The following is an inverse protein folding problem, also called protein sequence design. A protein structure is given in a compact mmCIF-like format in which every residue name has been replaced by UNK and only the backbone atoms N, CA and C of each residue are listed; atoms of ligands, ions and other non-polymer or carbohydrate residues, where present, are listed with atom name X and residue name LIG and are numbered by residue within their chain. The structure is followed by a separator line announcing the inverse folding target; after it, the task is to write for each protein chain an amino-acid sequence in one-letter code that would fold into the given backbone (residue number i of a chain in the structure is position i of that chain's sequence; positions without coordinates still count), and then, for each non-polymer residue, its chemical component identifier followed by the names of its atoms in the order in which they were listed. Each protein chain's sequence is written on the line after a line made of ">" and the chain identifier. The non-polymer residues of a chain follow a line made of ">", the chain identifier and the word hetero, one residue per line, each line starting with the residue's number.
data_IF_759381699335
#
_entry.id   IF_759381699335
#
_cell.length_a   1.000
_cell.length_b   1.000
_cell.length_c   1.000
_cell.angle_alpha   90.00
_cell.angle_beta   90.00
_cell.angle_gamma   90.00
#
_symmetry.space_group_name_H-M   'P 1'
#
loop_
_entity.id
_entity.type
_entity.pdbx_description
1 polymer ?
#
# COMPACT_ATOMS: atom_id res chain seq x y z
N UNK A 1 8.67 27.19 -61.29
CA UNK A 1 8.05 26.08 -61.86
C UNK A 1 9.13 25.32 -62.76
N UNK A 2 10.18 24.40 -62.40
CA UNK A 2 11.07 23.84 -62.20
C UNK A 2 10.85 22.22 -63.25
N UNK A 3 11.08 22.22 -64.12
CA UNK A 3 11.00 20.88 -64.82
C UNK A 3 11.78 19.60 -63.98
N UNK A 4 10.93 18.61 -63.18
CA UNK A 4 11.24 17.44 -62.56
C UNK A 4 11.30 16.84 -64.18
N UNK A 5 12.79 16.09 -63.97
CA UNK A 5 12.89 15.63 -65.33
C UNK A 5 13.19 14.23 -64.66
N UNK A 6 12.49 13.31 -65.18
CA UNK A 6 11.86 11.39 -64.74
C UNK A 6 12.19 10.61 -65.48
N UNK A 7 13.47 10.76 -65.42
CA UNK A 7 14.86 8.92 -65.59
C UNK A 7 13.66 7.95 -65.77
N UNK A 8 14.12 6.83 -66.71
CA UNK A 8 13.19 5.88 -66.60
C UNK A 8 13.86 4.68 -66.25
N UNK A 9 14.45 4.82 -65.06
CA UNK A 9 14.31 3.48 -64.30
C UNK A 9 14.41 3.44 -62.62
N UNK A 10 13.94 2.43 -61.80
CA UNK A 10 13.50 2.96 -60.98
C UNK A 10 14.64 3.07 -59.71
N UNK A 11 14.63 4.29 -59.00
CA UNK A 11 15.32 4.46 -58.00
C UNK A 11 15.51 6.46 -57.67
N UNK A 12 15.10 6.32 -56.41
CA UNK A 12 14.52 7.95 -56.18
C UNK A 12 15.97 8.40 -55.32
N UNK A 13 16.81 8.82 -56.79
CA UNK A 13 17.98 10.07 -56.09
C UNK A 13 17.25 11.04 -55.93
N UNK A 14 17.60 11.81 -54.78
CA UNK A 14 17.97 13.45 -54.68
C UNK A 14 18.95 14.07 -54.45
N UNK A 15 19.65 14.20 -55.58
CA UNK A 15 20.91 15.25 -55.92
C UNK A 15 20.58 16.37 -56.05
N UNK A 16 21.10 17.34 -55.14
CA UNK A 16 21.21 18.84 -54.99
C UNK A 16 22.29 19.34 -55.75
N UNK A 17 22.10 20.46 -56.38
CA UNK A 17 22.67 21.27 -57.40
C UNK A 17 23.04 22.58 -56.53
N UNK A 18 24.28 23.23 -56.38
CA UNK A 18 25.04 23.97 -55.72
C UNK A 18 25.21 24.96 -56.92
N UNK A 19 25.65 26.30 -57.32
CA UNK A 19 25.63 27.28 -57.82
C UNK A 19 26.12 28.26 -57.03
N UNK A 20 27.33 28.58 -57.16
CA UNK A 20 27.45 30.10 -56.91
C UNK A 20 28.18 30.27 -58.10
N UNK A 21 27.50 32.24 -58.14
CA UNK A 21 27.72 32.97 -59.12
C UNK A 21 29.03 33.47 -59.15
N UNK A 22 30.15 32.73 -59.99
CA UNK A 22 31.36 33.27 -60.38
C UNK A 22 31.84 31.99 -61.33
N UNK A 23 31.76 31.79 -62.77
CA UNK A 23 33.07 31.64 -63.95
C UNK A 23 32.64 30.28 -64.07
N UNK A 24 32.77 30.29 -65.09
CA UNK A 24 32.52 28.60 -66.03
C UNK A 24 33.17 27.36 -65.23
N UNK A 25 33.41 26.96 -64.97
CA UNK A 25 33.55 25.08 -65.09
C UNK A 25 33.64 24.43 -64.13
N UNK A 26 33.16 22.97 -64.09
CA UNK A 26 32.72 22.25 -63.31
C UNK A 26 31.42 22.13 -62.39
N UNK A 27 30.66 21.62 -62.39
CA UNK A 27 29.29 21.26 -61.66
C UNK A 27 30.10 20.47 -61.16
N UNK A 28 29.82 19.70 -60.07
CA UNK A 28 30.35 19.07 -58.80
C UNK A 28 28.61 18.34 -58.10
N UNK A 29 28.19 17.44 -59.21
CA UNK A 29 27.45 16.40 -58.54
C UNK A 29 28.08 15.46 -57.26
N UNK A 30 27.31 15.64 -56.36
CA UNK A 30 28.00 14.79 -55.60
C UNK A 30 26.45 14.10 -54.45
N UNK A 31 26.56 12.72 -55.74
CA UNK A 31 25.46 11.66 -55.07
C UNK A 31 25.69 11.25 -53.71
N UNK A 32 25.32 11.70 -52.84
CA UNK A 32 25.11 10.44 -51.64
C UNK A 32 24.17 9.63 -51.49
N UNK A 33 25.03 8.61 -51.90
CA UNK A 33 23.98 7.03 -51.64
C UNK A 33 23.71 6.72 -50.47
N UNK A 34 22.55 6.97 -49.84
CA UNK A 34 21.57 6.92 -49.03
C UNK A 34 21.66 5.55 -48.75
N UNK A 35 22.25 4.06 -48.31
CA UNK A 35 21.80 2.82 -48.39
C UNK A 35 20.48 2.89 -48.53
N UNK A 36 19.60 2.12 -49.08
CA UNK A 36 18.25 1.69 -48.97
C UNK A 36 18.43 1.26 -48.00
N UNK A 37 17.69 1.60 -47.14
CA UNK A 37 17.24 0.83 -45.88
C UNK A 37 16.09 -0.08 -46.18
N UNK A 38 15.53 -0.35 -47.73
CA UNK A 38 14.45 -1.62 -47.89
C UNK A 38 15.28 -2.75 -48.30
N UNK A 39 16.79 -2.69 -48.42
CA UNK A 39 17.43 -4.18 -49.23
C UNK A 39 18.45 -4.71 -48.26
N UNK A 40 18.19 -3.89 -47.24
CA UNK A 40 19.02 -4.58 -45.88
C UNK A 40 18.60 -5.47 -45.26
N UNK A 41 17.65 -5.74 -45.01
CA UNK A 41 16.82 -7.07 -44.30
C UNK A 41 16.97 -8.15 -45.44
N UNK A 42 16.85 -8.04 -46.68
CA UNK A 42 16.80 -9.39 -47.34
C UNK A 42 18.47 -10.00 -47.42
N UNK A 43 19.34 -8.83 -47.32
CA UNK A 43 20.64 -9.11 -47.08
C UNK A 43 21.13 -10.22 -45.71
N UNK A 44 20.42 -9.75 -44.90
CA UNK A 44 20.63 -10.17 -44.01
C UNK A 44 20.08 -11.33 -43.29
N UNK A 45 19.20 -11.81 -43.68
CA UNK A 45 17.88 -12.63 -43.54
C UNK A 45 18.23 -13.84 -44.77
N UNK A 46 18.78 -14.95 -44.86
CA UNK A 46 18.31 -15.73 -45.71
C UNK A 46 16.88 -16.57 -46.10
N UNK A 47 16.81 -16.78 -47.65
CA UNK A 47 15.86 -17.21 -48.16
C UNK A 47 15.42 -18.65 -47.39
N UNK A 48 16.19 -19.81 -47.09
CA UNK A 48 15.73 -20.46 -46.16
C UNK A 48 15.46 -20.54 -44.92
N UNK A 49 15.33 -19.12 -44.53
CA UNK A 49 14.65 -18.68 -42.77
C UNK A 49 13.75 -19.42 -42.58
N UNK A 50 13.67 -19.94 -41.72
CA UNK A 50 12.34 -20.36 -40.52
C UNK A 50 12.22 -19.35 -39.21
N UNK A 51 11.62 -18.49 -39.54
CA UNK A 51 11.28 -18.14 -38.04
C UNK A 51 10.76 -18.66 -37.04
N UNK A 52 10.16 -19.91 -36.74
CA UNK A 52 10.10 -20.69 -35.91
C UNK A 52 10.55 -21.57 -35.26
N UNK A 53 11.66 -21.41 -35.96
CA UNK A 53 13.05 -22.19 -35.59
C UNK A 53 13.77 -21.62 -34.22
N UNK A 54 14.19 -22.31 -33.54
CA UNK A 54 14.91 -21.66 -32.76
C UNK A 54 16.28 -21.26 -33.24
N UNK A 55 16.96 -20.31 -32.29
CA UNK A 55 18.19 -20.27 -32.27
C UNK A 55 19.01 -20.98 -31.92
N UNK A 56 20.28 -21.81 -32.17
CA UNK A 56 20.89 -22.95 -32.43
C UNK A 56 22.52 -22.94 -32.89
N UNK A 57 23.89 -22.88 -32.45
CA UNK A 57 24.61 -23.59 -33.02
C UNK A 57 24.40 -24.55 -34.07
N UNK A 58 24.57 -24.88 -34.96
CA UNK A 58 24.84 -26.04 -35.66
C UNK A 58 25.67 -27.16 -35.03
N UNK A 59 24.17 -28.25 -34.06
CA UNK A 59 25.29 -29.52 -33.68
C UNK A 59 25.02 -29.07 -31.63
N UNK A 60 24.83 -28.48 -31.37
CA UNK A 60 24.95 -27.96 -30.14
C UNK A 60 23.14 -28.34 -29.83
N UNK A 61 23.29 -29.12 -28.11
CA UNK A 61 22.28 -29.49 -28.07
C UNK A 61 21.80 -27.79 -26.47
N UNK A 62 22.74 -27.09 -26.42
CA UNK A 62 22.47 -26.60 -25.41
C UNK A 62 21.28 -25.42 -25.25
N UNK A 63 20.47 -25.37 -24.17
CA UNK A 63 19.41 -24.32 -24.01
C UNK A 63 19.37 -23.17 -24.93
N UNK A 64 18.91 -22.22 -25.73
CA UNK A 64 18.92 -20.65 -25.95
C UNK A 64 19.31 -19.94 -25.10
N UNK A 65 19.96 -18.98 -24.74
CA UNK A 65 19.84 -18.35 -23.47
C UNK A 65 19.45 -16.83 -23.44
N UNK A 66 18.17 -16.09 -22.92
CA UNK A 66 17.37 -15.00 -23.45
C UNK A 66 17.97 -14.49 -22.03
N UNK A 67 18.33 -13.06 -21.96
CA UNK A 67 18.58 -12.12 -21.38
C UNK A 67 17.56 -11.37 -21.40
N UNK A 68 17.08 -11.63 -20.06
CA UNK A 68 15.72 -10.08 -19.56
C UNK A 68 16.45 -9.01 -19.02
N UNK A 69 15.57 -7.52 -19.31
CA UNK A 69 15.55 -6.78 -18.44
C UNK A 69 14.64 -5.62 -18.90
N UNK A 70 13.88 -4.85 -17.00
CA UNK A 70 12.77 -4.56 -17.11
C UNK A 70 13.35 -2.98 -17.23
N UNK A 71 12.48 -2.30 -18.02
CA UNK A 71 12.47 -0.96 -17.51
C UNK A 71 11.07 -0.26 -17.22
N UNK A 72 10.87 0.16 -15.91
CA UNK A 72 9.54 0.36 -15.01
C UNK A 72 9.24 1.84 -15.17
N UNK A 73 7.99 2.60 -16.13
CA UNK A 73 8.18 3.83 -16.38
C UNK A 73 7.31 4.38 -15.37
N UNK A 74 6.23 3.68 -15.08
CA UNK A 74 5.21 3.77 -14.20
C UNK A 74 4.45 2.42 -13.08
N UNK A 75 4.30 3.36 -11.98
CA UNK A 75 2.97 2.21 -11.57
C UNK A 75 1.81 2.50 -10.97
N UNK A 76 0.72 2.40 -11.25
CA UNK A 76 -0.32 2.74 -11.09
C UNK A 76 -1.22 1.45 -11.11
N UNK A 77 -2.68 2.18 -9.82
CA UNK A 77 -3.63 1.59 -9.69
C UNK A 77 -3.46 0.99 -8.82
N UNK A 78 -2.50 0.89 -7.48
CA UNK A 78 -2.63 -0.57 -6.85
C UNK A 78 -4.05 -0.54 -6.03
N UNK A 79 -4.91 -1.75 -6.07
CA UNK A 79 -6.05 -1.97 -5.74
C UNK A 79 -6.18 -3.01 -4.68
N UNK A 80 -6.45 -2.74 -3.24
CA UNK A 80 -6.71 -3.79 -2.34
C UNK A 80 -7.58 -4.73 -2.68
N UNK A 81 -8.37 -4.10 -2.87
CA UNK A 81 -10.08 -4.48 -3.20
C UNK A 81 -9.85 -5.92 -3.87
N UNK A 82 -9.36 -5.56 -4.99
CA UNK A 82 -9.02 -6.87 -6.12
C UNK A 82 -7.80 -7.51 -6.06
N UNK A 83 -7.27 -6.93 -5.26
CA UNK A 83 -5.81 -7.91 -5.70
C UNK A 83 -4.59 -7.92 -6.01
N UNK A 84 -5.25 -6.42 -6.80
CA UNK A 84 -3.98 -6.23 -8.10
C UNK A 84 -3.28 -5.15 -7.45
N UNK A 85 -1.87 -4.86 -8.86
CA UNK A 85 -1.67 -3.27 -9.45
C UNK A 85 -1.30 -3.66 -10.88
N UNK A 86 -1.62 -1.91 -11.23
CA UNK A 86 -1.19 -2.17 -12.38
C UNK A 86 0.31 -1.38 -13.15
N UNK A 87 0.93 -2.32 -13.61
CA UNK A 87 3.01 -1.74 -14.15
C UNK A 87 3.03 -1.58 -15.37
N UNK A 88 3.13 -0.45 -15.49
CA UNK A 88 3.97 -0.12 -17.24
C UNK A 88 5.21 -0.15 -17.52
N UNK A 89 5.71 -0.81 -18.61
CA UNK A 89 7.10 -1.20 -18.01
C UNK A 89 7.62 -1.74 -20.01
N UNK A 90 8.81 -1.04 -19.97
CA UNK A 90 9.54 -1.75 -21.20
C UNK A 90 10.21 -2.84 -20.81
N UNK A 91 9.66 -3.73 -21.61
CA UNK A 91 10.57 -5.62 -21.36
C UNK A 91 11.46 -5.32 -22.95
N UNK A 92 12.93 -5.60 -21.75
CA UNK A 92 13.98 -5.62 -23.25
C UNK A 92 14.75 -7.12 -22.90
N UNK A 93 14.45 -7.97 -24.12
CA UNK A 93 14.74 -9.17 -24.25
C UNK A 93 16.08 -9.74 -25.62
N UNK A 94 17.07 -10.08 -25.21
CA UNK A 94 18.19 -10.04 -26.27
C UNK A 94 18.73 -11.84 -25.76
N UNK A 95 19.24 -12.60 -27.21
CA UNK A 95 19.36 -13.31 -27.15
C UNK A 95 20.58 -13.51 -28.23
N UNK A 96 21.01 -14.46 -29.00
CA UNK A 96 22.05 -14.27 -29.96
C UNK A 96 21.26 -15.86 -31.15
N UNK A 97 21.25 -14.76 -32.40
CA UNK A 97 21.37 -15.91 -33.16
C UNK A 97 22.11 -15.85 -34.36
N UNK A 98 22.48 -17.61 -34.47
CA UNK A 98 23.99 -17.58 -35.15
C UNK A 98 23.63 -17.85 -36.58
N UNK A 99 22.04 -17.84 -37.16
CA UNK A 99 21.48 -17.97 -38.83
C UNK A 99 21.89 -16.81 -39.52
N UNK A 100 22.10 -15.14 -38.79
CA UNK A 100 21.96 -14.36 -39.23
C UNK A 100 23.65 -14.19 -39.89
N UNK A 101 23.41 -13.49 -41.23
CA UNK A 101 24.53 -13.34 -42.19
C UNK A 101 25.31 -12.34 -41.37
N UNK A 102 26.65 -13.35 -40.70
CA UNK A 102 27.98 -12.11 -39.81
C UNK A 102 28.12 -11.16 -40.73
N UNK A 103 29.06 -11.48 -42.10
CA UNK A 103 29.65 -10.51 -43.07
C UNK A 103 28.90 -9.44 -43.50
N UNK A 104 27.66 -9.60 -43.74
CA UNK A 104 27.04 -8.09 -43.81
C UNK A 104 26.33 -7.73 -43.09
N UNK A 105 26.43 -7.97 -41.56
CA UNK A 105 26.33 -6.77 -40.55
C UNK A 105 27.64 -6.31 -39.75
N UNK A 106 28.98 -6.94 -40.36
CA UNK A 106 30.15 -6.45 -40.01
C UNK A 106 30.16 -5.18 -41.03
N UNK A 107 30.00 -5.70 -42.38
CA UNK A 107 29.74 -4.26 -43.30
C UNK A 107 28.91 -3.59 -43.20
N UNK A 108 27.78 -3.48 -42.61
CA UNK A 108 27.08 -2.60 -42.14
C UNK A 108 27.13 -1.62 -41.49
N UNK A 109 28.59 -2.26 -40.09
CA UNK A 109 28.17 -1.49 -39.09
C UNK A 109 29.68 -1.30 -39.26
N UNK A 110 30.63 -1.12 -40.01
CA UNK A 110 32.30 -0.73 -39.80
C UNK A 110 32.20 1.11 -39.46
N UNK A 111 30.93 1.74 -39.23
CA UNK A 111 31.05 3.24 -38.74
C UNK A 111 30.66 3.07 -37.30
N UNK A 112 29.80 2.08 -36.92
CA UNK A 112 28.77 2.36 -35.42
C UNK A 112 28.99 0.89 -34.77
N UNK A 113 29.66 0.60 -34.06
CA UNK A 113 30.23 0.02 -33.02
C UNK A 113 29.15 -0.36 -32.19
N UNK A 114 28.84 0.51 -31.10
CA UNK A 114 28.01 0.53 -30.20
C UNK A 114 26.16 1.09 -30.37
N UNK A 115 25.80 0.55 -31.68
CA UNK A 115 24.69 1.21 -31.80
C UNK A 115 24.13 0.51 -33.42
N UNK A 116 23.57 -1.21 -32.38
CA UNK A 116 23.31 -1.82 -33.72
C UNK A 116 22.11 -1.38 -34.52
N UNK A 117 21.67 -2.25 -35.52
CA UNK A 117 21.09 -1.61 -36.69
C UNK A 117 19.43 -1.68 -36.41
N UNK A 118 18.74 -1.02 -36.00
CA UNK A 118 17.21 -0.48 -36.13
C UNK A 118 16.55 -1.20 -37.13
N UNK A 119 15.72 -2.24 -36.90
CA UNK A 119 14.83 -2.94 -37.68
C UNK A 119 13.49 -2.38 -38.43
N UNK A 120 13.33 -1.99 -39.45
CA UNK A 120 11.21 -1.48 -39.53
C UNK A 120 10.53 -3.11 -38.90
N UNK A 121 9.23 -2.52 -38.38
CA UNK A 121 8.88 -3.04 -37.97
C UNK A 121 7.93 -4.69 -38.46
N UNK A 122 8.38 -4.20 -39.94
CA UNK A 122 7.51 -5.48 -40.85
C UNK A 122 7.99 -6.63 -40.77
N UNK A 123 9.47 -6.86 -39.98
CA UNK A 123 10.62 -7.69 -39.86
C UNK A 123 10.17 -8.17 -38.40
N UNK A 124 9.45 -7.46 -37.76
CA UNK A 124 8.98 -8.32 -36.09
C UNK A 124 8.58 -9.79 -36.22
N UNK A 125 7.31 -9.81 -37.53
CA UNK A 125 7.14 -11.45 -37.82
C UNK A 125 8.12 -12.35 -38.54
N UNK A 126 8.98 -11.86 -39.38
CA UNK A 126 10.23 -12.68 -39.85
C UNK A 126 11.52 -13.06 -38.84
N UNK A 127 11.46 -12.72 -37.56
CA UNK A 127 12.33 -13.11 -36.74
C UNK A 127 11.86 -14.34 -35.44
N UNK A 128 12.45 -15.05 -35.72
CA UNK A 128 12.47 -15.58 -33.81
C UNK A 128 12.12 -14.94 -32.88
N UNK A 129 11.11 -15.30 -32.47
CA UNK A 129 10.75 -14.61 -30.93
C UNK A 129 10.74 -15.67 -29.72
N UNK A 130 10.95 -15.71 -28.53
CA UNK A 130 10.94 -16.60 -27.47
C UNK A 130 9.30 -15.96 -26.57
N UNK A 131 8.87 -17.08 -26.02
CA UNK A 131 7.31 -16.52 -25.65
C UNK A 131 7.16 -16.48 -24.31
N UNK A 132 7.66 -15.63 -23.63
CA UNK A 132 7.27 -15.10 -22.37
C UNK A 132 5.83 -15.13 -21.82
N UNK A 133 5.63 -15.75 -20.87
CA UNK A 133 4.60 -15.40 -20.59
C UNK A 133 4.38 -14.97 -19.13
N UNK A 134 3.17 -14.09 -18.44
CA UNK A 134 3.54 -13.94 -16.79
C UNK A 134 2.05 -14.36 -16.31
N UNK A 135 2.05 -15.56 -15.90
CA UNK A 135 1.93 -16.50 -15.16
C UNK A 135 0.46 -16.02 -14.02
N UNK A 136 1.12 -14.85 -13.89
CA UNK A 136 0.19 -14.11 -12.33
C UNK A 136 -0.65 -12.32 -13.38
N UNK A 137 -0.70 -12.35 -14.49
CA UNK A 137 -1.27 -11.08 -15.14
C UNK A 137 -2.51 -11.66 -15.02
N UNK A 138 -3.32 -10.53 -14.69
CA UNK A 138 -4.48 -10.66 -14.81
C UNK A 138 -5.28 -10.22 -16.23
N UNK A 139 -4.27 -9.48 -16.64
CA UNK A 139 -4.84 -8.59 -17.95
C UNK A 139 -3.57 -8.07 -18.70
N UNK A 140 -3.35 -7.95 -20.02
CA UNK A 140 -1.85 -7.78 -20.58
C UNK A 140 -2.12 -6.66 -21.82
N UNK A 141 -2.33 -5.77 -22.00
CA UNK A 141 -2.38 -4.55 -22.94
C UNK A 141 -0.83 -4.27 -23.24
N UNK A 142 -1.09 -4.28 -24.95
CA UNK A 142 0.23 -3.67 -25.64
C UNK A 142 -0.53 -2.34 -26.18
N UNK A 143 0.04 -1.37 -25.82
CA UNK A 143 -0.38 -0.08 -26.11
C UNK A 143 0.19 0.12 -27.73
N UNK A 144 -1.02 0.85 -29.01
CA UNK A 144 -0.81 0.51 -29.91
C UNK A 144 -0.97 2.29 -30.20
N UNK A 145 -0.52 3.47 -31.11
CA UNK A 145 -1.08 4.84 -31.07
C UNK A 145 -1.14 4.55 -32.77
N UNK A 146 -0.54 3.51 -33.46
CA UNK A 146 -0.29 3.13 -35.00
C UNK A 146 0.08 2.26 -35.31
N UNK A 147 0.90 1.46 -34.61
CA UNK A 147 1.89 0.38 -34.62
C UNK A 147 2.17 -0.11 -33.63
N UNK A 148 2.62 -1.80 -33.16
CA UNK A 148 2.87 -2.03 -31.99
C UNK A 148 4.11 -1.21 -31.91
N UNK A 149 4.41 -0.68 -30.23
CA UNK A 149 5.46 -0.28 -29.39
C UNK A 149 6.10 -1.22 -29.38
N UNK A 150 7.08 -1.87 -30.12
CA UNK A 150 8.20 -2.88 -30.17
C UNK A 150 8.85 -2.58 -31.42
N UNK A 151 10.26 -2.76 -30.69
CA UNK A 151 11.51 -2.48 -31.58
C UNK A 151 12.46 -3.62 -31.51
N UNK A 152 13.38 -4.06 -33.00
CA UNK A 152 13.92 -4.98 -33.12
C UNK A 152 15.41 -4.33 -33.44
N UNK A 153 16.59 -4.48 -32.79
CA UNK A 153 17.87 -3.91 -33.10
C UNK A 153 18.88 -5.50 -32.83
N UNK A 154 19.60 -5.33 -33.77
CA UNK A 154 20.71 -6.59 -34.22
C UNK A 154 22.14 -6.09 -34.37
N UNK A 155 22.96 -6.38 -33.79
CA UNK A 155 24.46 -6.08 -33.43
C UNK A 155 25.14 -7.19 -34.20
N UNK A 156 26.70 -6.48 -34.43
CA UNK A 156 27.21 -6.77 -35.41
C UNK A 156 27.70 -8.79 -34.49
N UNK A 157 27.60 -9.11 -33.41
CA UNK A 157 28.13 -10.59 -33.22
C UNK A 157 26.71 -11.39 -33.02
N UNK A 158 25.64 -10.78 -33.94
CA UNK A 158 24.66 -11.72 -34.45
C UNK A 158 23.20 -11.59 -32.98
N UNK A 159 23.72 -10.74 -31.88
CA UNK A 159 22.51 -10.34 -31.08
C UNK A 159 21.71 -9.73 -31.31
N UNK A 160 20.60 -10.27 -31.49
CA UNK A 160 19.14 -9.32 -31.30
C UNK A 160 18.23 -8.65 -29.84
N UNK A 161 18.52 -7.56 -29.96
CA UNK A 161 17.53 -6.85 -29.08
C UNK A 161 16.48 -6.33 -29.46
N UNK A 162 15.22 -7.27 -28.53
CA UNK A 162 13.87 -7.26 -29.29
C UNK A 162 13.30 -6.33 -27.57
N UNK A 163 12.74 -5.10 -27.94
CA UNK A 163 12.28 -4.11 -27.00
C UNK A 163 10.94 -4.36 -27.21
N UNK A 164 9.75 -4.02 -26.25
CA UNK A 164 7.99 -3.83 -26.08
C UNK A 164 7.70 -3.22 -24.94
N UNK A 165 6.55 -2.02 -24.81
CA UNK A 165 6.35 -1.92 -24.06
C UNK A 165 4.99 -2.35 -23.87
N UNK A 166 4.54 -2.67 -22.36
CA UNK A 166 3.75 -3.59 -22.08
C UNK A 166 2.90 -3.01 -20.87
N UNK A 167 1.70 -2.98 -20.90
CA UNK A 167 0.96 -2.14 -19.46
C UNK A 167 0.10 -3.96 -18.58
N UNK A 168 0.72 -3.98 -17.95
CA UNK A 168 0.11 -5.10 -17.83
C UNK A 168 -0.50 -4.89 -15.94
N UNK A 169 -1.50 -5.50 -15.80
CA UNK A 169 -2.46 -6.57 -14.49
C UNK A 169 -2.14 -7.12 -13.80
N UNK A 170 -1.30 -7.03 -12.63
CA UNK A 170 -0.77 -8.08 -12.47
C UNK A 170 -1.18 -8.39 -10.90
N UNK A 171 -2.21 -9.93 -10.21
CA UNK A 171 -2.34 -10.44 -9.03
C UNK A 171 -1.27 -10.07 -8.15
N UNK A 172 -1.60 -9.70 -7.13
CA UNK A 172 -0.91 -9.70 -5.61
C UNK A 172 -1.75 -9.92 -4.78
N UNK A 173 -1.72 -10.91 -3.70
CA UNK A 173 -2.05 -11.69 -2.75
C UNK A 173 -1.91 -10.35 -1.30
N UNK A 174 -2.12 -9.52 -1.00
CA UNK A 174 -1.65 -8.71 -0.19
C UNK A 174 -2.12 -9.28 1.28
N UNK A 175 -1.11 -8.98 2.12
CA UNK A 175 -1.83 -8.76 3.92
C UNK A 175 -1.45 -7.94 4.52
N UNK A 176 -3.17 -7.16 4.80
CA UNK A 176 -3.82 -6.75 5.48
C UNK A 176 -3.86 -6.63 7.16
N UNK A 177 -2.99 -7.53 7.88
CA UNK A 177 -2.58 -7.94 9.19
C UNK A 177 -2.30 -6.55 9.85
N UNK A 178 -1.43 -6.34 9.07
CA UNK A 178 -0.62 -5.15 9.99
C UNK A 178 -0.91 -3.52 9.66
N UNK A 179 -2.01 -3.58 8.87
CA UNK A 179 -2.73 -2.62 8.14
C UNK A 179 -3.09 -1.36 9.27
N UNK A 180 -2.94 0.04 9.67
CA UNK A 180 -2.18 0.63 7.79
C UNK A 180 -0.76 0.99 8.00
N UNK A 181 0.12 0.06 8.80
CA UNK A 181 1.59 -0.03 8.73
C UNK A 181 2.12 -1.30 8.19
N UNK A 182 1.22 -1.55 7.21
CA UNK A 182 1.99 -2.96 6.68
C UNK A 182 2.90 -2.63 4.76
N UNK A 183 3.86 -3.68 4.95
CA UNK A 183 4.42 -3.65 3.57
C UNK A 183 3.83 -5.23 2.77
N UNK A 184 3.68 -4.52 1.46
CA UNK A 184 3.12 -5.54 0.56
C UNK A 184 4.26 -5.86 -0.64
N UNK A 185 4.13 -7.19 -0.53
CA UNK A 185 5.00 -7.77 -1.66
C UNK A 185 4.47 -8.72 -2.36
N UNK A 186 4.99 -7.66 -4.06
CA UNK A 186 4.04 -8.47 -4.88
C UNK A 186 4.86 -8.20 -5.88
N UNK A 187 5.24 -9.82 -6.64
CA UNK A 187 6.11 -10.16 -7.84
C UNK A 187 5.06 -10.54 -8.68
N UNK A 188 6.34 -10.04 -9.76
CA UNK A 188 5.85 -10.27 -11.17
C UNK A 188 6.73 -11.46 -11.14
N UNK A 189 6.21 -12.54 -12.22
CA UNK A 189 6.37 -13.52 -12.86
C UNK A 189 6.92 -13.53 -14.19
N UNK A 190 7.68 -14.06 -14.68
CA UNK A 190 7.85 -13.95 -16.47
C UNK A 190 8.76 -15.82 -16.24
N UNK A 191 7.72 -16.25 -17.63
CA UNK A 191 8.19 -17.50 -17.96
C UNK A 191 7.56 -18.05 -19.03
N UNK A 192 8.66 -18.82 -20.12
CA UNK A 192 8.53 -19.57 -21.15
C UNK A 192 7.28 -20.63 -21.45
N UNK A 193 6.56 -19.81 -21.71
CA UNK A 193 5.18 -20.71 -22.11
C UNK A 193 5.19 -22.45 -22.71
N UNK A 194 6.01 -22.62 -23.76
CA UNK A 194 5.70 -24.05 -24.38
C UNK A 194 7.54 -24.51 -23.91
N UNK A 195 8.23 -23.60 -23.90
CA UNK A 195 9.82 -24.30 -23.94
C UNK A 195 10.28 -24.74 -22.47
N UNK A 196 11.15 -25.63 -22.30
CA UNK A 196 11.26 -26.44 -21.13
C UNK A 196 12.91 -25.62 -20.93
N UNK A 197 13.34 -25.68 -19.81
CA UNK A 197 14.79 -25.24 -19.30
C UNK A 197 15.68 -25.99 -20.11
N UNK A 198 15.96 -26.86 -20.47
CA UNK A 198 16.76 -27.55 -21.88
C UNK A 198 16.90 -27.28 -23.38
N UNK A 199 15.41 -26.40 -23.64
CA UNK A 199 15.41 -26.03 -24.88
C UNK A 199 15.71 -24.12 -24.73
N UNK A 200 15.11 -23.79 -23.90
CA UNK A 200 15.56 -22.14 -23.88
C UNK A 200 15.33 -21.88 -21.98
N UNK A 201 16.30 -20.99 -22.16
CA UNK A 201 16.52 -20.94 -20.52
C UNK A 201 16.49 -19.30 -20.34
N UNK A 202 15.59 -18.60 -19.55
CA UNK A 202 15.37 -16.96 -18.84
C UNK A 202 16.76 -16.73 -18.22
N UNK A 203 17.14 -15.42 -17.77
CA UNK A 203 18.19 -14.61 -17.34
C UNK A 203 18.01 -13.24 -17.56
N UNK A 204 18.42 -12.75 -15.88
CA UNK A 204 18.17 -11.72 -16.16
C UNK A 204 19.60 -11.09 -16.51
N UNK A 205 19.85 -10.24 -17.38
CA UNK A 205 20.70 -9.09 -17.97
C UNK A 205 21.88 -8.97 -16.95
N UNK A 206 23.09 -9.82 -16.82
CA UNK A 206 24.30 -9.32 -15.88
C UNK A 206 24.69 -7.53 -16.06
N UNK A 207 25.08 -7.04 -15.24
CA UNK A 207 25.53 -5.71 -15.03
C UNK A 207 26.51 -5.55 -15.35
N UNK A 208 27.01 -4.55 -16.41
CA UNK A 208 27.99 -4.28 -17.20
C UNK A 208 28.94 -3.98 -16.38
N UNK A 209 30.06 -4.46 -15.93
CA UNK A 209 31.18 -3.83 -14.91
C UNK A 209 31.80 -2.78 -14.99
N UNK A 210 31.88 -2.29 -16.64
CA UNK A 210 31.90 -0.81 -16.97
C UNK A 210 31.18 0.54 -16.40
N UNK A 211 29.81 0.25 -16.05
CA UNK A 211 28.67 1.20 -15.60
C UNK A 211 28.75 0.89 -14.31
N UNK A 212 28.76 -0.04 -13.35
CA UNK A 212 28.65 -0.10 -12.38
C UNK A 212 29.75 0.15 -11.92
N UNK A 213 30.28 1.34 -11.53
CA UNK A 213 31.43 1.99 -10.95
C UNK A 213 31.37 2.64 -9.61
N UNK A 214 29.93 2.60 -8.78
CA UNK A 214 29.64 3.05 -7.34
C UNK A 214 28.40 2.67 -7.14
N UNK A 215 29.08 1.99 -5.89
CA UNK A 215 27.62 1.23 -5.03
C UNK A 215 26.65 1.78 -4.80
N UNK A 216 25.97 2.44 -5.68
CA UNK A 216 24.65 3.52 -5.13
C UNK A 216 23.79 3.12 -6.48
N UNK A 217 23.74 2.54 -7.52
CA UNK A 217 23.75 2.85 -8.63
C UNK A 217 22.21 2.11 -8.88
N UNK A 218 20.88 2.61 -8.48
CA UNK A 218 19.79 1.50 -9.30
C UNK A 218 20.11 1.58 -10.92
N UNK A 219 20.84 2.01 -11.42
CA UNK A 219 21.39 1.76 -13.11
C UNK A 219 21.97 0.52 -13.47
N UNK A 220 22.07 -0.45 -12.50
CA UNK A 220 23.20 -1.76 -12.42
C UNK A 220 22.27 -2.56 -12.40
N UNK A 221 20.50 -2.48 -11.70
CA UNK A 221 20.24 -3.39 -11.83
C UNK A 221 19.18 -3.78 -13.23
N UNK A 222 19.17 -5.29 -13.04
CA UNK A 222 17.97 -5.97 -14.60
C UNK A 222 16.78 -5.18 -14.62
N UNK A 223 16.05 -4.49 -13.11
CA UNK A 223 14.65 -4.56 -13.46
C UNK A 223 15.20 -2.81 -12.68
N UNK A 224 14.50 -1.84 -13.38
CA UNK A 224 15.15 -0.61 -13.37
C UNK A 224 13.86 0.07 -13.57
N UNK A 225 13.59 1.20 -12.53
CA UNK A 225 12.99 2.14 -12.57
C UNK A 225 13.07 3.32 -12.54
N UNK A 226 12.13 3.96 -13.40
CA UNK A 226 12.00 5.74 -13.77
C UNK A 226 12.16 6.29 -12.51
N UNK A 227 12.96 7.46 -12.45
CA UNK A 227 12.98 8.35 -11.20
C UNK A 227 12.12 9.10 -10.37
N UNK A 228 11.08 9.17 -11.76
CA UNK A 228 10.13 10.20 -11.52
C UNK A 228 8.76 9.41 -10.82
N UNK A 229 8.95 8.48 -10.63
CA UNK A 229 7.86 7.45 -10.25
C UNK A 229 7.21 7.65 -8.92
N UNK A 230 6.36 8.19 -8.73
CA UNK A 230 6.07 8.10 -7.31
C UNK A 230 4.64 7.85 -6.98
N UNK A 231 4.43 7.06 -6.10
CA UNK A 231 3.28 6.84 -5.62
C UNK A 231 2.76 7.52 -4.79
N UNK A 232 1.18 7.80 -4.41
CA UNK A 232 0.65 8.52 -3.39
C UNK A 232 -0.02 7.81 -1.92
N UNK A 233 0.04 7.01 -2.15
CA UNK A 233 -0.36 6.48 -1.07
C UNK A 233 0.84 5.10 -0.47
N UNK A 234 1.41 4.97 -0.98
CA UNK A 234 2.82 3.59 -0.96
C UNK A 234 4.29 4.42 -1.32
N UNK A 235 5.21 3.94 -0.42
CA UNK A 235 6.28 4.23 -0.77
C UNK A 235 7.21 2.76 -1.30
N UNK A 236 7.61 3.04 -2.33
CA UNK A 236 8.42 1.96 -3.33
C UNK A 236 10.01 1.52 -2.40
N UNK A 237 10.24 0.24 -1.88
CA UNK A 237 10.88 0.02 -1.32
C UNK A 237 11.83 -0.68 -2.38
N UNK A 238 12.90 -0.69 -1.92
CA UNK A 238 14.27 -1.46 -3.10
C UNK A 238 13.47 -2.70 -3.62
N UNK A 239 13.52 -3.05 -5.26
CA UNK A 239 13.10 -4.17 -5.60
C UNK A 239 13.91 -5.17 -5.67
N UNK A 240 13.57 -6.51 -5.25
CA UNK A 240 14.00 -7.37 -5.85
C UNK A 240 14.27 -8.48 -6.71
N UNK A 241 15.35 -9.14 -7.64
CA UNK A 241 14.99 -9.69 -8.22
C UNK A 241 15.57 -11.37 -8.43
N UNK A 242 15.41 -12.16 -8.45
CA UNK A 242 15.78 -13.70 -8.41
C UNK A 242 14.95 -14.79 -9.74
N UNK A 243 16.20 -15.46 -9.93
CA UNK A 243 15.44 -16.71 -10.86
C UNK A 243 15.15 -17.55 -9.90
N UNK A 244 13.86 -18.13 -10.17
CA UNK A 244 13.43 -19.33 -9.79
C UNK A 244 13.10 -20.81 -11.18
N UNK A 245 12.55 -21.89 -10.48
CA UNK A 245 12.00 -23.16 -11.07
C UNK A 245 10.95 -23.13 -10.82
N UNK A 246 9.90 -23.18 -11.83
CA UNK A 246 8.63 -23.59 -11.71
C UNK A 246 8.62 -25.34 -12.56
N UNK A 247 7.81 -25.77 -12.01
CA UNK A 247 7.68 -27.13 -12.19
C UNK A 247 5.87 -27.69 -13.11
N UNK A 248 5.59 -28.14 -13.56
CA UNK A 248 4.94 -28.50 -14.24
C UNK A 248 4.28 -29.28 -14.42
N UNK A 249 3.44 -30.51 -13.81
CA UNK A 249 2.85 -31.78 -14.05
C UNK A 249 2.59 -32.06 -15.13
N UNK A 250 1.43 -30.60 -15.72
CA UNK A 250 0.84 -31.20 -17.04
C UNK A 250 1.53 -31.40 -18.52
N UNK A 251 2.83 -30.05 -17.97
CA UNK A 251 4.05 -29.50 -18.83
C UNK A 251 4.95 -30.60 -19.11
N UNK A 252 5.08 -31.99 -18.22
CA UNK A 252 6.48 -32.72 -18.08
C UNK A 252 7.62 -31.93 -17.91
N UNK A 253 7.98 -30.94 -17.16
CA UNK A 253 8.90 -29.82 -17.71
C UNK A 253 9.17 -29.12 -16.75
N UNK A 254 10.64 -28.34 -16.29
CA UNK A 254 11.16 -27.75 -15.35
C UNK A 254 11.20 -26.00 -16.34
N UNK A 255 10.99 -24.95 -15.87
CA UNK A 255 10.55 -23.70 -16.62
C UNK A 255 11.13 -23.10 -15.77
N UNK A 256 12.37 -21.76 -16.17
CA UNK A 256 13.10 -21.05 -15.55
C UNK A 256 11.77 -20.02 -15.38
N UNK A 257 11.60 -19.07 -13.79
CA UNK A 257 10.75 -18.18 -13.75
C UNK A 257 11.58 -17.25 -12.90
N UNK A 258 11.91 -15.47 -13.77
CA UNK A 258 12.10 -14.81 -13.51
C UNK A 258 11.34 -14.15 -12.43
N UNK A 259 11.63 -13.53 -11.96
CA UNK A 259 11.20 -12.63 -10.49
C UNK A 259 11.37 -11.32 -10.17
N UNK A 260 10.47 -10.50 -9.96
CA UNK A 260 10.66 -9.40 -9.58
C UNK A 260 9.92 -8.96 -8.53
N UNK A 261 10.21 -8.89 -7.62
CA UNK A 261 9.58 -8.08 -6.50
C UNK A 261 9.19 -6.50 -6.40
N UNK A 262 8.29 -6.41 -6.41
CA UNK A 262 7.68 -4.63 -5.98
C UNK A 262 7.56 -4.93 -4.54
N UNK A 263 8.11 -3.95 -3.47
CA UNK A 263 7.83 -3.60 -2.47
C UNK A 263 7.42 -2.73 -1.78
N UNK A 264 5.65 -2.25 -1.77
CA UNK A 264 4.99 -1.39 -1.59
C UNK A 264 4.92 -1.10 0.18
N UNK A 265 5.35 0.02 0.36
CA UNK A 265 5.31 0.22 2.11
C UNK A 265 4.45 1.43 1.99
N UNK A 266 2.99 1.16 2.90
CA UNK A 266 2.30 2.06 3.08
C UNK A 266 2.87 3.27 3.92
N UNK A 267 2.23 4.53 3.70
CA UNK A 267 2.43 5.91 4.21
C UNK A 267 1.67 6.20 5.48
N UNK A 268 1.71 5.73 6.23
CA UNK A 268 1.23 6.18 7.86
C UNK A 268 0.31 7.90 7.93
N UNK A 269 0.93 8.91 7.49
CA UNK A 269 0.60 10.04 7.88
C UNK A 269 -0.96 10.05 7.52
N UNK A 270 -1.06 10.00 6.43
CA UNK A 270 -2.41 10.11 6.00
C UNK A 270 -3.80 9.53 6.81
N UNK A 271 -3.37 8.14 7.43
CA UNK A 271 -4.15 7.24 8.50
C UNK A 271 -3.74 7.89 9.78
N UNK A 272 -2.92 8.78 10.25
CA UNK A 272 -2.90 9.15 11.82
C UNK A 272 -3.90 10.00 11.72
N UNK A 273 -4.08 11.34 11.10
CA UNK A 273 -4.64 12.37 10.48
C UNK A 273 -5.98 12.49 10.73
N UNK A 274 -6.44 11.54 9.98
CA UNK A 274 -8.09 11.00 9.74
C UNK A 274 -8.45 9.86 10.24
N UNK A 275 -7.21 9.30 11.25
CA UNK A 275 -8.24 8.28 12.15
C UNK A 275 -7.96 8.62 13.55
N UNK A 276 -6.27 8.47 13.84
CA UNK A 276 -5.68 8.06 14.82
C UNK A 276 -5.86 9.29 15.92
N UNK A 277 -5.98 10.75 15.04
CA UNK A 277 -5.77 11.66 16.12
C UNK A 277 -6.96 11.89 16.57
N UNK A 278 -8.63 11.81 14.86
CA UNK A 278 -9.78 12.58 15.99
C UNK A 278 -10.07 11.58 16.59
N UNK A 279 -9.99 9.93 16.40
CA UNK A 279 -10.16 9.19 17.67
C UNK A 279 -9.72 9.26 19.06
N UNK A 280 -8.79 9.63 19.12
CA UNK A 280 -8.01 9.83 20.16
C UNK A 280 -8.35 11.09 21.20
N UNK A 281 -8.71 12.07 20.06
CA UNK A 281 -9.60 13.10 21.04
C UNK A 281 -11.09 13.25 21.34
N UNK A 282 -11.57 12.35 20.26
CA UNK A 282 -13.33 11.96 20.97
C UNK A 282 -13.00 11.14 22.20
N UNK A 283 -11.79 10.01 22.43
CA UNK A 283 -12.11 9.56 23.68
C UNK A 283 -11.49 10.46 24.69
N UNK A 284 -10.53 11.53 24.49
CA UNK A 284 -9.71 12.75 25.79
C UNK A 284 -11.21 13.36 25.93
N UNK A 285 -12.59 13.72 25.16
CA UNK A 285 -13.85 13.87 25.12
C UNK A 285 -14.76 13.17 26.27
N UNK A 286 -14.43 12.53 26.68
CA UNK A 286 -15.19 11.45 27.55
C UNK A 286 -14.00 11.41 28.88
N UNK A 287 -12.92 11.25 28.69
CA UNK A 287 -12.18 12.05 30.18
C UNK A 287 -12.66 13.26 30.51
N UNK A 288 -12.49 14.38 29.84
CA UNK A 288 -13.34 15.43 30.21
C UNK A 288 -14.46 15.56 30.83
N UNK A 289 -15.29 14.22 30.80
CA UNK A 289 -16.93 14.03 30.91
C UNK A 289 -16.74 14.00 32.31
N UNK A 290 -15.73 13.55 32.77
CA UNK A 290 -15.62 13.35 34.34
C UNK A 290 -15.35 14.94 35.08
N UNK A 291 -14.73 15.23 34.77
CA UNK A 291 -14.86 16.91 35.11
C UNK A 291 -16.30 18.20 35.59
N UNK A 292 -17.32 17.28 34.47
CA UNK A 292 -18.79 17.71 34.80
C UNK A 292 -19.22 17.49 35.85
N UNK A 293 -19.65 18.36 36.51
CA UNK A 293 -20.51 17.53 37.86
C UNK A 293 -21.70 17.36 37.30
N UNK A 294 -22.37 16.55 38.05
CA UNK A 294 -23.60 15.59 38.29
C UNK A 294 -25.16 17.00 37.65
N UNK A 295 -24.89 18.16 38.04
CA UNK A 295 -25.73 19.21 38.09
C UNK A 295 -26.12 19.91 36.37
N UNK A 296 -25.30 19.20 35.22
CA UNK A 296 -25.22 19.30 33.75
C UNK A 296 -25.80 17.88 33.35
N UNK A 297 -26.61 17.00 33.76
CA UNK A 297 -26.56 15.40 33.33
C UNK A 297 -27.04 15.58 31.76
N UNK A 298 -27.81 16.61 31.85
CA UNK A 298 -28.31 16.25 29.92
C UNK A 298 -27.19 16.27 28.99
N UNK A 299 -26.28 17.08 29.59
CA UNK A 299 -24.74 17.89 28.60
C UNK A 299 -23.92 16.51 29.05
N UNK A 300 -23.63 16.47 30.31
CA UNK A 300 -22.62 14.56 30.13
C UNK A 300 -23.31 13.51 29.47
N UNK A 301 -24.65 13.06 29.12
CA UNK A 301 -24.79 11.90 28.34
C UNK A 301 -25.37 12.19 27.39
N UNK A 302 -25.07 13.59 26.37
CA UNK A 302 -25.29 14.15 25.09
C UNK A 302 -23.80 13.58 24.78
N UNK A 303 -22.65 14.14 25.96
CA UNK A 303 -21.38 14.39 24.80
C UNK A 303 -20.58 12.58 24.97
N UNK A 304 -21.13 11.67 25.89
CA UNK A 304 -20.49 10.41 25.80
C UNK A 304 -21.77 10.21 24.87
N UNK A 305 -23.15 9.69 24.33
CA UNK A 305 -23.47 9.10 23.59
C UNK A 305 -23.29 9.21 21.99
N UNK A 306 -23.33 11.12 21.97
CA UNK A 306 -22.55 11.47 20.58
C UNK A 306 -21.54 11.04 20.23
N UNK A 307 -20.57 11.03 20.98
CA UNK A 307 -19.23 10.93 20.59
C UNK A 307 -19.25 9.46 20.43
N UNK A 308 -19.78 8.59 21.09
CA UNK A 308 -19.74 6.85 20.89
C UNK A 308 -20.22 6.72 19.42
N UNK A 309 -21.37 7.17 19.53
CA UNK A 309 -22.11 7.46 17.63
C UNK A 309 -21.02 7.48 16.94
N UNK A 310 -20.24 8.78 17.05
CA UNK A 310 -18.95 9.48 16.26
C UNK A 310 -17.94 8.42 16.09
N UNK A 311 -17.52 7.87 16.81
CA UNK A 311 -16.80 6.61 16.90
C UNK A 311 -16.83 5.18 16.06
N UNK A 312 -18.57 4.43 16.25
CA UNK A 312 -18.91 3.69 15.26
C UNK A 312 -19.00 3.95 13.84
N UNK A 313 -19.50 5.91 13.82
CA UNK A 313 -19.36 6.08 12.27
C UNK A 313 -17.75 6.01 11.65
N UNK A 314 -17.12 6.65 12.63
CA UNK A 314 -15.93 6.37 12.21
C UNK A 314 -15.46 4.71 11.71
N UNK A 315 -15.70 3.88 12.69
CA UNK A 315 -15.55 2.53 12.31
C UNK A 315 -16.05 2.16 11.47
N UNK A 316 -17.06 2.16 11.17
CA UNK A 316 -18.16 1.75 10.03
C UNK A 316 -17.23 2.22 8.35
N UNK A 317 -16.72 3.51 8.43
CA UNK A 317 -16.10 4.05 7.36
C UNK A 317 -14.78 3.65 6.75
N UNK A 318 -14.14 3.27 7.93
CA UNK A 318 -12.92 2.58 7.71
C UNK A 318 -12.96 1.20 7.53
N UNK A 319 -13.70 0.41 7.23
CA UNK A 319 -14.49 -0.96 6.36
C UNK A 319 -14.09 -0.27 5.15
N UNK A 320 -14.20 0.56 4.54
CA UNK A 320 -14.09 0.44 2.80
C UNK A 320 -12.95 -0.09 1.99
N UNK A 321 -11.84 -1.00 2.59
CA UNK A 321 -10.98 -1.84 2.32
C UNK A 321 -12.21 -3.32 2.21
N UNK A 322 -11.62 -3.99 1.73
CA UNK A 322 -12.51 -5.30 1.15
C UNK A 322 -12.60 -6.00 2.23
N UNK A 323 -13.68 -6.85 2.47
CA UNK A 323 -13.72 -7.60 3.62
C UNK A 323 -13.15 -8.76 4.04
N UNK A 324 -12.04 -8.26 4.54
CA UNK A 324 -10.99 -9.43 5.01
C UNK A 324 -11.60 -10.02 6.29
N UNK A 325 -11.48 -11.63 6.23
CA UNK A 325 -11.85 -12.43 7.63
C UNK A 325 -11.34 -12.20 8.90
N UNK A 326 -9.95 -11.53 8.57
CA UNK A 326 -9.35 -11.60 9.90
C UNK A 326 -9.12 -9.62 10.19
N UNK A 327 -8.71 -10.28 11.62
CA UNK A 327 -8.65 -8.83 12.72
C UNK A 327 -7.39 -7.70 11.78
N UNK A 328 -7.81 -6.55 11.65
CA UNK A 328 -6.44 -5.53 11.20
C UNK A 328 -5.83 -4.89 12.43
N UNK A 329 -4.72 -4.91 12.36
CA UNK A 329 -4.25 -3.67 13.46
C UNK A 329 -5.14 -2.12 13.73
N UNK A 330 -5.46 -1.95 12.46
CA UNK A 330 -6.83 -0.42 12.96
C UNK A 330 -8.02 -0.98 13.55
N UNK A 331 -7.88 -1.85 13.17
CA UNK A 331 -9.36 -2.44 13.62
C UNK A 331 -9.22 -3.16 14.95
N UNK A 332 -8.50 -3.40 15.59
CA UNK A 332 -8.00 -3.07 17.31
C UNK A 332 -7.80 -2.00 17.59
N UNK A 333 -7.43 -1.01 16.91
CA UNK A 333 -7.38 0.49 17.53
C UNK A 333 -8.42 1.08 18.01
N UNK A 334 -9.75 0.68 16.85
CA UNK A 334 -10.92 1.48 17.26
C UNK A 334 -12.14 0.56 17.75
N UNK A 335 -11.80 -0.75 18.28
CA UNK A 335 -12.62 -1.13 19.04
C UNK A 335 -12.15 -1.47 20.82
N UNK A 336 -10.73 -1.38 20.84
CA UNK A 336 -9.95 -0.37 22.19
C UNK A 336 -10.74 0.78 22.69
N UNK A 337 -10.75 2.22 21.42
CA UNK A 337 -11.42 3.37 21.91
C UNK A 337 -12.83 3.27 21.82
N UNK A 338 -13.36 2.47 21.23
CA UNK A 338 -14.73 1.74 21.88
C UNK A 338 -15.06 1.03 22.44
N UNK A 339 -14.50 0.28 22.83
CA UNK A 339 -14.18 -0.22 24.89
C UNK A 339 -14.04 0.91 25.54
N UNK A 340 -13.08 2.01 25.66
CA UNK A 340 -12.90 2.76 26.39
C UNK A 340 -14.01 3.96 26.42
N UNK A 341 -15.39 3.92 25.54
CA UNK A 341 -15.90 5.00 25.16
C UNK A 341 -17.19 4.21 25.88
N UNK A 342 -17.40 2.81 26.05
CA UNK A 342 -18.33 2.22 26.42
C UNK A 342 -18.10 2.46 28.18
N UNK A 343 -16.64 2.43 28.76
CA UNK A 343 -16.48 2.56 30.09
C UNK A 343 -16.70 3.74 30.74
N UNK A 344 -16.71 4.59 30.03
CA UNK A 344 -16.91 6.21 30.31
C UNK A 344 -18.86 6.00 30.61
N UNK A 345 -19.60 5.63 29.60
CA UNK A 345 -20.55 5.70 29.56
C UNK A 345 -21.20 4.67 31.15
N UNK A 346 -20.64 3.43 31.27
CA UNK A 346 -20.50 2.76 32.40
C UNK A 346 -20.72 3.57 33.59
N UNK A 347 -19.60 4.37 33.70
CA UNK A 347 -19.31 4.93 34.92
C UNK A 347 -20.49 5.98 34.97
N UNK A 348 -20.60 6.54 34.22
CA UNK A 348 -21.57 7.71 34.22
C UNK A 348 -22.98 7.40 34.45
N UNK A 349 -23.66 6.07 34.41
CA UNK A 349 -24.53 5.65 34.93
C UNK A 349 -24.57 5.07 35.94
N UNK A 350 -23.27 4.67 36.69
CA UNK A 350 -22.93 4.01 37.57
C UNK A 350 -23.29 4.76 39.01
N UNK A 351 -22.66 5.89 38.34
CA UNK A 351 -22.48 7.61 39.50
C UNK A 351 -23.74 8.36 39.31
N UNK A 352 -24.30 8.05 38.77
CA UNK A 352 -25.68 8.63 38.59
C UNK A 352 -26.55 7.77 39.33
N UNK A 353 -26.64 6.65 39.20
CA UNK A 353 -27.71 5.62 40.31
C UNK A 353 -26.83 5.73 42.03
N UNK A 354 -25.84 5.90 41.91
CA UNK A 354 -25.40 6.20 43.47
C UNK A 354 -25.49 7.49 43.58
N UNK A 355 -25.72 8.26 43.36
CA UNK A 355 -26.56 10.00 43.58
C UNK A 355 -28.24 9.88 43.77
N UNK A 356 -28.71 8.81 42.81
CA UNK A 356 -29.97 8.38 43.09
C UNK A 356 -30.47 7.90 44.69
N UNK A 357 -29.50 6.48 44.91
CA UNK A 357 -29.35 5.93 45.65
C UNK A 357 -28.98 7.41 47.52
N UNK A 358 -27.84 7.82 47.42
CA UNK A 358 -27.63 9.00 47.96
C UNK A 358 -28.61 9.76 47.96
N UNK A 359 -29.13 10.13 47.33
CA UNK A 359 -30.29 11.52 47.80
C UNK A 359 -31.49 11.24 48.40
N UNK A 360 -31.99 9.36 47.95
CA UNK A 360 -32.55 8.43 48.80
C UNK A 360 -32.54 8.49 50.18
N UNK A 361 -31.63 8.13 50.39
CA UNK A 361 -31.21 7.92 51.89
C UNK A 361 -31.38 9.38 52.69
N UNK A 362 -30.44 10.10 52.43
CA UNK A 362 -30.68 11.48 52.62
C UNK A 362 -32.29 12.01 52.61
N UNK A 363 -33.49 12.03 52.23
CA UNK A 363 -34.52 11.99 52.15
C UNK A 363 -34.81 11.27 53.45
N UNK A 364 -35.04 10.05 53.19
CA UNK A 364 -35.45 9.06 54.70
C UNK A 364 -34.88 9.20 55.69
N UNK A 365 -33.58 10.46 55.76
CA UNK A 365 -32.68 10.78 57.22
C UNK A 365 -33.66 12.08 57.71
N UNK A 366 -33.49 12.80 56.57
CA UNK A 366 -34.76 14.21 56.66
C UNK A 366 -35.94 14.22 56.86
N UNK A 367 -36.50 12.60 56.76
CA UNK A 367 -38.03 12.47 57.28
C UNK A 367 -37.96 12.04 58.56
N UNK A 368 -37.06 11.80 59.13
CA UNK A 368 -37.47 10.93 60.84
C UNK A 368 -37.18 11.70 61.28
N UNK A 369 -35.92 12.62 61.42
CA UNK A 369 -35.82 14.01 62.22
C UNK A 369 -37.15 14.62 62.04
N UNK A 370 -37.64 15.35 61.49
CA UNK A 370 -38.93 16.13 61.82
C UNK A 370 -40.25 15.52 62.44
N UNK A 371 -40.11 14.21 62.92
CA UNK A 371 -41.33 13.51 63.19
C UNK A 371 -41.10 13.83 64.99
N UNK A 372 -40.96 15.34 65.55
CA UNK A 372 -41.08 15.39 66.99
C UNK A 372 -42.62 15.92 66.98
N UNK A 373 -43.18 14.51 67.44
CA UNK A 373 -45.14 15.20 67.95
C UNK A 373 -44.67 15.87 69.04
N UNK A 374 -45.58 17.65 68.70
CA UNK A 374 -45.58 18.37 69.26
C UNK A 374 -46.17 18.08 70.67
N UNK A 375 -45.77 18.22 71.70
CA UNK A 375 -45.93 18.26 72.91
C UNK A 375 -47.34 19.09 73.10
N UNK A 376 -48.66 18.32 73.35
CA UNK A 376 -49.67 18.75 73.60
C UNK A 376 -50.06 18.98 75.48
N UNK A 377 -49.88 20.37 75.51
CA UNK A 377 -49.56 20.29 77.34
C UNK A 377 -51.64 20.65 77.08
N UNK A 378 -52.41 20.37 77.60
CA UNK A 378 -53.67 20.50 78.20
C UNK A 378 -53.25 20.77 79.73
N UNK A 379 -53.48 22.13 79.91
CA UNK A 379 -53.62 22.74 81.41
C UNK A 379 -54.47 22.18 81.92
N UNK A 380 -55.28 21.14 82.41
CA UNK A 380 -56.14 20.54 83.32
C UNK A 380 -55.61 21.16 84.88
N UNK A 381 -56.83 21.91 85.67
CA UNK A 381 -55.97 22.36 87.48
C UNK A 381 -56.65 20.78 88.24
N UNK A 382 -55.27 20.16 87.98
CA UNK A 382 -55.45 19.03 89.87
C UNK A 382 -54.99 18.08 89.98
N UNK A 383 -53.83 18.19 91.17
CA UNK A 383 -53.35 16.97 91.07
C UNK A 383 -51.97 17.11 90.84
N UNK A 384 -50.88 17.21 91.91
CA UNK A 384 -49.67 17.13 92.14
C UNK A 384 -49.32 15.52 91.84
N UNK A 385 -48.46 15.55 90.66
CA UNK A 385 -47.70 13.75 91.01
C UNK A 385 -46.48 14.50 89.73
N UNK A 386 -45.29 14.58 90.36
CA UNK A 386 -44.18 15.20 89.57
C UNK A 386 -43.68 13.67 89.27
N UNK A 387 -44.15 13.35 87.91
CA UNK A 387 -43.13 12.17 87.34
C UNK A 387 -42.07 12.89 86.33
N UNK A 388 -40.59 12.80 87.00
CA UNK A 388 -39.37 13.05 86.20
C UNK A 388 -39.33 11.87 84.72
N UNK A 389 -40.22 12.29 83.63
CA UNK A 389 -39.86 11.69 82.46
C UNK A 389 -38.59 11.96 81.73
N UNK A 390 -37.71 10.98 81.90
CA UNK A 390 -35.73 11.36 81.03
C UNK A 390 -36.93 10.92 79.61
N UNK A 391 -36.37 12.08 79.16
CA UNK A 391 -36.47 11.88 77.22
C UNK A 391 -35.41 10.81 77.12
N UNK A 392 -35.38 9.89 76.68
CA UNK A 392 -34.63 8.83 76.05
C UNK A 392 -34.47 9.69 74.68
N UNK A 393 -33.33 10.25 74.64
CA UNK A 393 -33.41 11.04 72.84
C UNK A 393 -32.54 9.60 72.29
N UNK A 394 -33.07 8.76 71.65
CA UNK A 394 -33.08 7.48 70.91
C UNK A 394 -32.59 7.85 69.48
N UNK A 395 -31.19 8.06 69.77
CA UNK A 395 -30.23 8.30 68.05
C UNK A 395 -30.44 7.14 67.59
N UNK A 396 -31.64 7.56 66.55
CA UNK A 396 -31.95 5.98 65.61
C UNK A 396 -30.57 6.42 64.43
N UNK A 397 -29.56 5.64 64.81
CA UNK A 397 -27.93 5.51 63.85
C UNK A 397 -28.89 4.92 62.51
N UNK A 398 -29.30 5.58 61.60
CA UNK A 398 -29.58 4.96 60.03
C UNK A 398 -28.29 4.55 59.68
N UNK A 399 -28.11 3.16 60.11
CA UNK A 399 -27.64 2.00 58.90
C UNK A 399 -27.34 2.02 57.45
N UNK A 400 -25.98 2.07 56.66
CA UNK A 400 -25.82 2.53 55.39
C UNK A 400 -26.54 0.46 55.24
N UNK A 401 -27.40 0.60 53.75
CA UNK A 401 -27.09 -0.59 53.08
C UNK A 401 -25.91 -1.91 53.23
N UNK A 402 -26.60 -2.82 53.96
CA UNK A 402 -25.29 -4.20 54.36
C UNK A 402 -24.16 -4.64 53.60
N UNK A 403 -24.14 -4.13 52.13
CA UNK A 403 -23.60 -4.33 51.01
C UNK A 403 -22.77 -2.96 50.31
N UNK A 404 -23.28 -1.80 51.02
CA UNK A 404 -22.54 -0.55 50.13
C UNK A 404 -22.64 0.78 51.92
N UNK A 405 -21.24 1.00 51.46
CA UNK A 405 -21.00 2.47 52.36
C UNK A 405 -21.36 3.47 51.21
N UNK A 406 -21.98 4.12 51.18
CA UNK A 406 -22.68 5.42 50.89
C UNK A 406 -21.63 6.31 51.48
N UNK A 407 -21.29 6.75 52.92
CA UNK A 407 -20.65 7.83 52.44
C UNK A 407 -19.88 7.37 54.24
N UNK A 408 -18.50 7.92 54.29
CA UNK A 408 -17.66 7.59 55.74
C UNK A 408 -16.65 8.74 56.12
N UNK A 409 -16.48 8.83 57.30
CA UNK A 409 -15.68 10.13 57.62
C UNK A 409 -13.95 9.50 57.52
N UNK A 410 -13.52 9.95 56.95
CA UNK A 410 -11.82 9.87 56.68
C UNK A 410 -11.08 10.32 58.21
N UNK A 411 -10.84 9.24 58.62
CA UNK A 411 -10.20 9.28 60.44
C UNK A 411 -8.81 10.04 61.06
N UNK A 412 -8.08 10.42 59.24
CA UNK A 412 -7.18 11.09 59.66
C UNK A 412 -7.25 12.64 58.87
N UNK A 413 -8.39 13.12 58.34
CA UNK A 413 -8.86 14.43 58.03
C UNK A 413 -9.84 15.23 58.93
N UNK A 414 -10.78 13.70 59.40
CA UNK A 414 -12.31 14.46 59.91
C UNK A 414 -13.72 15.08 58.77
N UNK A 415 -13.24 14.87 57.41
CA UNK A 415 -13.54 15.09 56.46
C UNK A 415 -14.49 13.90 55.91
N UNK A 416 -16.13 14.11 55.19
CA UNK A 416 -16.55 13.62 54.92
C UNK A 416 -16.58 13.12 53.39
N UNK A 417 -16.52 11.88 53.43
CA UNK A 417 -16.13 11.12 51.67
C UNK A 417 -16.97 10.31 51.55
N UNK A 418 -18.24 10.79 50.40
CA UNK A 418 -19.01 10.74 49.48
C UNK A 418 -18.59 9.85 48.52
N UNK A 419 -19.40 8.18 48.21
CA UNK A 419 -18.94 7.70 47.60
C UNK A 419 -18.89 7.40 45.95
N UNK A 420 -20.16 8.41 45.52
CA UNK A 420 -20.11 8.66 44.20
C UNK A 420 -19.16 9.81 43.79
N UNK A 421 -18.63 10.77 44.50
CA UNK A 421 -17.76 11.84 44.14
C UNK A 421 -16.15 11.13 44.46
N UNK A 422 -16.00 10.08 45.17
CA UNK A 422 -14.80 9.56 45.08
C UNK A 422 -14.46 8.68 44.04
N UNK A 423 -15.76 7.76 43.11
CA UNK A 423 -15.87 7.06 42.17
C UNK A 423 -15.28 8.57 41.05
N UNK A 424 -16.46 9.31 40.45
CA UNK A 424 -15.64 9.99 39.88
C UNK A 424 -14.44 10.53 39.30
N UNK A 425 -13.68 11.33 41.12
CA UNK A 425 -12.43 11.41 41.47
C UNK A 425 -11.27 10.10 40.77
N UNK A 426 -11.42 8.99 41.01
CA UNK A 426 -10.49 7.93 40.99
C UNK A 426 -10.87 7.96 39.59
N UNK A 427 -11.67 7.68 38.52
CA UNK A 427 -11.90 7.92 36.83
C UNK A 427 -10.73 9.01 36.40
N UNK A 428 -10.86 10.01 37.05
CA UNK A 428 -10.33 11.10 36.61
C UNK A 428 -8.48 10.71 36.07
N UNK A 429 -8.15 10.27 37.06
CA UNK A 429 -6.69 9.79 36.85
C UNK A 429 -6.51 8.06 36.25
N UNK A 430 -7.34 7.37 36.52
CA UNK A 430 -6.94 5.87 36.01
C UNK A 430 -7.51 5.86 34.69
N UNK A 431 -8.59 6.53 34.03
CA UNK A 431 -8.54 6.53 32.52
C UNK A 431 -7.69 6.75 31.63
N UNK A 432 -7.49 8.16 31.61
CA UNK A 432 -6.32 8.43 31.10
C UNK A 432 -4.39 7.55 31.32
N UNK A 433 -4.84 6.71 32.46
CA UNK A 433 -3.24 6.35 32.90
C UNK A 433 -3.77 4.78 31.79
N UNK A 434 -4.98 4.28 31.71
CA UNK A 434 -5.12 2.80 31.21
C UNK A 434 -5.13 3.41 29.47
N UNK A 435 -5.51 4.54 29.51
CA UNK A 435 -5.31 5.26 27.95
C UNK A 435 -3.77 5.28 27.64
N UNK A 436 -3.39 6.08 28.05
CA UNK A 436 -1.72 6.23 27.61
C UNK A 436 -1.06 5.18 27.84
N UNK A 437 -1.25 4.01 28.57
CA UNK A 437 -0.52 2.56 28.58
C UNK A 437 -1.21 1.63 27.10
N UNK A 438 -2.40 1.79 26.89
CA UNK A 438 -3.04 0.85 25.71
C UNK A 438 -1.61 1.64 24.24
N UNK A 439 -1.81 3.49 24.62
CA UNK A 439 -1.02 3.94 23.48
C UNK A 439 0.31 3.10 23.07
N UNK A 440 0.98 3.06 24.31
CA UNK A 440 2.56 2.48 24.41
C UNK A 440 2.27 1.27 23.90
N UNK A 441 1.91 0.51 24.26
CA UNK A 441 1.53 -0.85 24.37
C UNK A 441 1.43 -1.20 22.94
N UNK A 442 0.47 -0.55 21.89
CA UNK A 442 0.16 -0.94 21.07
C UNK A 442 0.97 0.01 19.68
N UNK A 443 1.32 1.04 19.92
CA UNK A 443 2.14 1.49 18.84
C UNK A 443 3.48 0.96 19.15
N UNK A 444 4.22 0.25 20.41
CA UNK A 444 5.44 -0.45 20.44
C UNK A 444 5.35 -1.76 19.65
N UNK A 445 4.22 -2.09 19.77
CA UNK A 445 3.36 -3.42 19.14
C UNK A 445 3.52 -3.50 17.82
N UNK A 446 3.20 -2.22 17.02
CA UNK A 446 2.72 -1.97 15.49
C UNK A 446 4.19 -1.56 14.59
N UNK A 447 5.08 -0.85 15.41
CA UNK A 447 6.29 -0.35 14.88
C UNK A 447 7.58 -1.33 15.01
N UNK A 448 6.86 -2.06 15.77
CA UNK A 448 8.28 -3.53 16.11
C UNK A 448 8.06 -4.68 15.02
N UNK A 449 6.68 -4.64 14.86
CA UNK A 449 6.62 -5.78 13.72
C UNK A 449 6.79 -5.36 12.59
N UNK A 450 7.21 -4.81 12.10
CA UNK A 450 7.80 -3.84 10.56
C UNK A 450 8.74 -4.03 10.06
N UNK A 451 9.61 -4.40 11.36
CA UNK A 451 11.21 -4.39 11.25
C UNK A 451 11.69 -6.03 11.83
#
# INVERSE_FOLDING_TARGET
>A
MFPVFRSSQGGNQRCGLWTSYAYISSILVYCVNQPQYNEIPDQVIQSSWDPQERPRPEGDVAATKVDFKLYVFDINSINPADMDFRVDFLMIQSWTDYRLNSTVLEELQENQEEHGILLPAEFLDLVWKPDPIIPNAKEILSSSLNQKFASIRVFKNGMIRYMIRLYVLLACQMDFRQYPYDVQICPMMIESFSNPNDVVKFAWEKPSEVSCHNNDDNNCSPVRLDQGVKLLQYALAPMVYSVGTARYDEKQGIYTQLKAEFRFSRELIHHLFQTYVPSTLIVCLAWFSFFMGLDAIPGRATLLVTSMLTLVTMFANSQTFPPATYVKGMDIWMMACLLFKFLAIAEFITVKRLKEMYDDYMKGIAGDVITVKPFQTSVDAKNTDVSRGQNAFGEKVVMDPPFLKLRWIDERTGIEKILWKQVDIAFRYIYPLIFITFQGVYWSLLLKRAF
#
